data_IF_924728636126
#
_entry.id   IF_924728636126
#
_cell.length_a   1.000
_cell.length_b   1.000
_cell.length_c   1.000
_cell.angle_alpha   90.00
_cell.angle_beta   90.00
_cell.angle_gamma   90.00
#
_symmetry.space_group_name_H-M   'P 1'
#
loop_
_entity.id
_entity.type
_entity.pdbx_description
1 polymer ?
#
# COMPACT_ATOMS: atom_id res chain seq x y z
N UNK A 1 -10.80 -18.95 14.39
CA UNK A 1 -9.98 -17.55 14.65
C UNK A 1 -8.74 -17.76 13.85
N UNK A 2 -8.11 -19.33 14.20
CA UNK A 2 -6.68 -19.40 13.03
C UNK A 2 -7.23 -19.30 11.49
N UNK A 3 -8.16 -20.30 11.32
CA UNK A 3 -8.56 -20.30 9.75
C UNK A 3 -8.94 -19.67 9.44
N UNK A 4 -9.51 -18.16 10.15
CA UNK A 4 -10.26 -16.89 9.75
C UNK A 4 -8.92 -15.92 9.11
N UNK A 5 -7.86 -16.21 9.90
CA UNK A 5 -6.74 -15.35 9.69
C UNK A 5 -5.81 -15.78 8.24
N UNK A 6 -5.36 -17.30 8.32
CA UNK A 6 -5.37 -18.19 7.35
C UNK A 6 -6.05 -17.50 6.00
N UNK A 7 -6.72 -17.60 5.97
CA UNK A 7 -7.95 -17.20 4.79
C UNK A 7 -7.68 -15.82 4.14
N UNK A 8 -7.94 -15.17 5.03
CA UNK A 8 -7.34 -13.44 5.27
C UNK A 8 -6.17 -13.36 4.40
N UNK A 9 -4.88 -13.52 5.73
CA UNK A 9 -3.40 -13.74 4.43
C UNK A 9 -3.91 -14.60 3.12
N UNK A 10 -4.30 -15.56 3.00
CA UNK A 10 -4.31 -16.51 1.53
C UNK A 10 -5.01 -15.75 0.77
N UNK A 11 -6.14 -14.65 1.33
CA UNK A 11 -6.84 -14.05 0.16
C UNK A 11 -5.70 -12.56 0.02
N UNK A 12 -5.30 -11.84 1.29
CA UNK A 12 -4.63 -10.94 0.60
C UNK A 12 -3.14 -11.47 -0.60
N UNK A 13 -2.92 -12.44 -0.43
CA UNK A 13 -1.78 -12.95 -1.27
C UNK A 13 -2.10 -13.12 -2.87
N UNK A 14 -3.93 -13.61 -2.46
CA UNK A 14 -4.26 -14.05 -4.31
C UNK A 14 -4.43 -12.51 -4.58
N UNK A 15 -4.91 -11.30 -3.96
CA UNK A 15 -4.90 -10.06 -4.73
C UNK A 15 -3.64 -9.91 -5.00
N UNK A 16 -2.73 -9.61 -4.12
CA UNK A 16 -1.21 -9.47 -4.81
C UNK A 16 -1.51 -10.09 -5.96
N UNK A 17 -1.05 -10.88 -6.34
CA UNK A 17 -0.97 -11.80 -7.59
C UNK A 17 -1.94 -11.38 -8.71
N UNK A 18 -3.22 -11.39 -8.51
CA UNK A 18 -4.07 -10.64 -9.51
C UNK A 18 -3.29 -9.59 -9.88
N UNK A 19 -3.10 -8.27 -8.81
CA UNK A 19 -2.71 -6.85 -9.30
C UNK A 19 -1.49 -7.31 -10.07
N UNK A 20 -0.49 -8.10 -9.87
CA UNK A 20 0.62 -8.24 -10.70
C UNK A 20 0.63 -8.83 -12.21
N UNK A 21 -0.63 -9.31 -11.92
CA UNK A 21 -1.29 -10.47 -13.36
C UNK A 21 -1.32 -9.13 -14.13
N UNK A 22 -2.71 -8.33 -13.29
CA UNK A 22 -3.13 -7.22 -14.28
C UNK A 22 -2.01 -6.11 -14.53
N UNK A 23 -0.98 -5.61 -14.27
CA UNK A 23 -0.03 -5.01 -14.30
C UNK A 23 0.73 -5.64 -15.74
N UNK A 24 1.34 -6.70 -15.76
CA UNK A 24 1.53 -7.47 -17.29
C UNK A 24 0.70 -7.48 -18.03
N UNK A 25 -0.36 -7.46 -18.10
CA UNK A 25 -1.40 -7.71 -18.96
C UNK A 25 -1.61 -6.07 -19.19
N UNK A 26 -1.20 -5.19 -18.27
CA UNK A 26 -1.42 -2.96 -19.04
C UNK A 26 0.17 -3.21 -20.10
N UNK A 27 1.43 -3.89 -19.34
CA UNK A 27 2.14 -3.66 -20.25
C UNK A 27 2.61 -4.53 -21.53
N UNK A 28 1.82 -5.59 -21.59
CA UNK A 28 1.53 -5.82 -23.14
C UNK A 28 0.37 -5.29 -23.74
N UNK A 29 -0.51 -4.84 -23.49
CA UNK A 29 -1.37 -3.90 -23.78
C UNK A 29 -0.74 -1.97 -24.57
N UNK A 30 0.02 -1.76 -23.63
CA UNK A 30 1.15 -0.79 -23.71
C UNK A 30 1.85 -1.10 -25.22
N UNK A 31 2.46 -2.52 -25.28
CA UNK A 31 3.15 -3.13 -26.44
C UNK A 31 2.76 -2.84 -28.04
N UNK A 32 1.34 -3.42 -27.58
CA UNK A 32 0.23 -3.24 -28.61
C UNK A 32 0.08 -1.69 -29.19
N UNK A 33 0.31 -0.63 -28.66
CA UNK A 33 -0.07 0.26 -28.36
C UNK A 33 1.13 1.26 -29.70
N UNK A 34 2.51 0.60 -28.99
CA UNK A 34 3.17 0.98 -29.69
C UNK A 34 3.62 0.45 -30.68
N UNK A 35 3.16 -0.66 -31.13
CA UNK A 35 2.94 -1.65 -32.23
C UNK A 35 2.19 -1.06 -33.49
N UNK A 36 1.06 -0.05 -33.20
CA UNK A 36 -0.03 -0.07 -33.53
C UNK A 36 0.40 1.73 -34.46
N UNK A 37 0.63 2.48 -33.44
CA UNK A 37 1.56 3.58 -33.75
C UNK A 37 2.37 3.75 -34.48
N UNK A 38 3.66 2.38 -34.87
CA UNK A 38 4.08 2.47 -35.77
C UNK A 38 3.31 2.40 -37.54
N UNK A 39 2.38 1.54 -36.92
CA UNK A 39 1.46 0.99 -38.83
C UNK A 39 0.71 2.57 -39.10
N UNK A 40 0.46 3.69 -38.32
CA UNK A 40 -0.17 5.02 -38.43
C UNK A 40 -1.37 4.55 -38.26
N UNK A 41 -2.03 3.77 -37.46
CA UNK A 41 -3.52 3.20 -37.43
C UNK A 41 -3.78 3.95 -35.74
N UNK A 42 -3.78 5.13 -35.86
CA UNK A 42 -4.43 5.83 -34.59
C UNK A 42 -5.67 5.44 -33.78
N UNK A 43 -6.65 4.55 -34.08
CA UNK A 43 -8.18 4.31 -33.83
C UNK A 43 -7.91 2.98 -32.98
N UNK A 44 -7.15 2.17 -33.59
CA UNK A 44 -6.49 0.94 -33.31
C UNK A 44 -5.46 1.14 -31.63
N UNK A 45 -4.98 2.26 -32.04
CA UNK A 45 -3.45 2.32 -31.01
C UNK A 45 -4.84 3.20 -29.61
N UNK A 46 -5.53 4.06 -29.72
CA UNK A 46 -6.54 5.01 -29.18
C UNK A 46 -7.09 3.77 -28.29
N UNK A 47 -7.90 2.23 -28.68
CA UNK A 47 -8.35 1.21 -27.99
C UNK A 47 -7.68 0.06 -27.62
N UNK A 48 -6.48 0.09 -27.83
CA UNK A 48 -4.94 -0.67 -26.82
C UNK A 48 -4.70 0.21 -25.75
N UNK A 49 -4.67 1.55 -25.84
CA UNK A 49 -4.48 2.64 -24.51
C UNK A 49 -5.45 2.63 -23.90
N UNK A 50 -6.97 2.28 -23.89
CA UNK A 50 -7.67 2.59 -22.99
C UNK A 50 -7.86 1.61 -22.37
N UNK A 51 -7.69 0.08 -23.09
CA UNK A 51 -7.26 -1.15 -22.47
C UNK A 51 -6.12 -0.85 -21.36
N UNK A 52 -5.14 -0.79 -21.97
CA UNK A 52 -4.13 -0.85 -20.88
C UNK A 52 -4.14 -0.08 -19.82
N UNK A 53 -4.81 1.19 -19.62
CA UNK A 53 -5.27 2.31 -18.39
C UNK A 53 -6.38 1.79 -17.48
N UNK A 54 -7.21 1.16 -18.31
CA UNK A 54 -8.26 0.24 -17.48
C UNK A 54 -7.76 -1.21 -16.81
N UNK A 55 -6.59 -2.04 -17.21
CA UNK A 55 -5.69 -2.62 -16.73
C UNK A 55 -5.20 -2.31 -15.34
N UNK A 56 -4.07 -1.44 -15.93
CA UNK A 56 -3.29 -0.47 -14.73
C UNK A 56 -4.62 -0.11 -13.80
N UNK A 57 -5.80 0.37 -13.76
CA UNK A 57 -6.49 0.65 -12.99
C UNK A 57 -7.28 0.13 -11.83
N UNK A 58 -7.12 -1.50 -12.76
CA UNK A 58 -7.71 -2.57 -12.34
C UNK A 58 -6.48 -3.28 -11.28
N UNK A 59 -5.74 -3.43 -11.66
CA UNK A 59 -4.11 -3.64 -10.89
C UNK A 59 -4.08 -2.97 -9.44
N UNK A 60 -4.02 -0.90 -9.77
CA UNK A 60 -4.13 -0.73 -8.60
C UNK A 60 -5.43 -0.81 -7.65
N UNK A 61 -6.23 -1.19 -8.20
CA UNK A 61 -7.90 -1.55 -7.10
C UNK A 61 -7.50 -2.65 -6.43
N UNK A 62 -7.33 -4.02 -6.72
CA UNK A 62 -6.60 -5.05 -6.66
C UNK A 62 -5.20 -4.85 -5.42
N UNK A 63 -4.26 -3.91 -6.17
CA UNK A 63 -3.75 -3.55 -4.87
C UNK A 63 -3.88 -3.03 -3.49
N UNK A 64 -4.32 -2.14 -3.44
CA UNK A 64 -5.25 -1.38 -2.44
C UNK A 64 -6.31 -2.39 -1.73
N UNK A 65 -6.28 -3.30 -2.48
CA UNK A 65 -7.80 -3.81 -1.60
C UNK A 65 -6.80 -5.08 -0.95
N UNK A 66 -5.81 -5.70 -1.67
CA UNK A 66 -4.79 -6.43 -0.74
C UNK A 66 -4.26 -5.80 0.51
N UNK A 67 -3.90 -4.59 0.10
CA UNK A 67 -3.47 -3.82 1.69
C UNK A 67 -4.68 -3.70 2.58
N UNK A 68 -5.68 -3.28 2.12
CA UNK A 68 -6.85 -3.62 2.97
C UNK A 68 -6.59 -4.50 3.81
N UNK A 69 -6.99 -6.12 3.28
CA UNK A 69 -7.23 -6.92 3.87
C UNK A 69 -5.89 -7.92 4.68
N UNK A 70 -4.84 -7.42 4.00
CA UNK A 70 -3.31 -7.61 4.90
C UNK A 70 -3.22 -6.79 6.05
N UNK A 71 -3.54 -5.59 6.02
CA UNK A 71 -4.08 -4.68 7.52
C UNK A 71 -5.18 -5.10 8.72
N UNK A 72 -6.24 -5.47 7.93
CA UNK A 72 -6.81 -6.77 8.61
C UNK A 72 -6.50 -7.62 9.42
N UNK A 73 -5.81 -8.51 8.65
CA UNK A 73 -5.38 -9.65 8.65
C UNK A 73 -3.90 -9.30 10.40
N UNK A 74 -3.53 -8.28 9.62
CA UNK A 74 -2.11 -7.75 11.12
C UNK A 74 -3.03 -7.50 12.22
N UNK A 75 -4.26 -6.90 12.56
CA UNK A 75 -4.97 -6.49 13.52
C UNK A 75 -4.85 -8.10 14.13
N UNK A 76 -5.83 -8.66 13.25
CA UNK A 76 -6.39 -10.18 13.81
C UNK A 76 -5.41 -11.17 14.15
N UNK A 77 -4.44 -11.30 13.66
CA UNK A 77 -3.48 -11.74 14.32
C UNK A 77 -2.87 -11.27 15.59
N UNK A 78 -3.20 -9.57 15.47
CA UNK A 78 -2.33 -9.31 16.87
C UNK A 78 -3.59 -9.51 17.71
N UNK A 79 -4.37 -9.39 17.78
CA UNK A 79 -5.96 -10.08 18.52
C UNK A 79 -5.82 -11.33 18.77
N UNK A 80 -5.34 -12.17 18.21
CA UNK A 80 -4.98 -13.55 18.84
C UNK A 80 -3.86 -13.71 19.26
N UNK A 81 -2.65 -13.15 19.32
CA UNK A 81 -1.72 -13.13 20.03
C UNK A 81 -1.92 -12.47 21.19
N UNK A 82 -2.67 -11.47 21.50
CA UNK A 82 -3.01 -10.85 22.39
C UNK A 82 -4.52 -11.63 23.76
N UNK A 83 -5.08 -12.59 22.72
CA UNK A 83 -5.90 -13.43 23.58
C UNK A 83 -4.89 -14.41 24.23
N UNK A 84 -3.92 -15.19 22.85
CA UNK A 84 -3.07 -15.95 24.01
C UNK A 84 -2.36 -15.60 25.30
N UNK A 85 -1.61 -14.46 25.26
CA UNK A 85 -0.97 -13.91 26.70
C UNK A 85 -1.77 -13.48 27.49
N UNK A 86 -3.25 -13.12 26.89
CA UNK A 86 -4.15 -12.64 28.68
C UNK A 86 -4.40 -13.99 28.93
N UNK A 87 -4.47 -15.26 28.57
CA UNK A 87 -5.11 -16.64 28.81
C UNK A 87 -3.89 -17.30 29.36
N UNK A 88 -2.54 -16.86 29.18
CA UNK A 88 -1.40 -17.57 29.84
C UNK A 88 -1.45 -16.26 31.05
N UNK A 89 -1.55 -15.13 31.24
CA UNK A 89 -2.19 -14.60 32.31
C UNK A 89 -2.65 -15.13 33.14
N UNK A 90 -3.98 -15.66 32.53
CA UNK A 90 -4.92 -15.68 33.83
C UNK A 90 -4.63 -17.15 34.35
N UNK A 91 -3.62 -17.96 33.73
CA UNK A 91 -3.44 -19.54 34.44
C UNK A 91 -2.12 -18.92 34.90
N UNK A 92 -1.16 -17.95 35.15
CA UNK A 92 -0.02 -17.74 35.90
C UNK A 92 -0.78 -17.18 37.33
N UNK A 93 -1.73 -16.30 36.91
CA UNK A 93 -2.59 -15.75 38.54
C UNK A 93 -3.16 -16.48 38.73
N UNK A 94 -3.84 -17.80 38.46
CA UNK A 94 -4.08 -18.85 39.12
C UNK A 94 -3.46 -19.45 39.68
N UNK A 95 -2.59 -19.57 39.48
CA UNK A 95 -1.19 -20.50 39.76
C UNK A 95 -0.58 -19.58 41.05
N UNK A 96 -0.65 -18.69 41.18
CA UNK A 96 -0.28 -17.69 41.69
C UNK A 96 -0.70 -17.64 43.42
N UNK A 97 -2.42 -17.61 43.16
CA UNK A 97 -3.13 -17.41 43.96
C UNK A 97 -3.35 -18.88 44.98
N UNK A 98 -3.33 -19.90 44.22
CA UNK A 98 -2.84 -21.19 44.65
C UNK A 98 -1.60 -21.58 45.38
N UNK A 99 -0.67 -20.78 45.03
CA UNK A 99 0.87 -20.82 45.99
C UNK A 99 0.12 -20.43 47.07
N UNK A 100 0.05 -18.98 46.81
CA UNK A 100 -0.15 -18.20 48.14
C UNK A 100 -1.14 -18.82 48.89
N UNK A 101 -2.16 -19.43 48.80
CA UNK A 101 -3.02 -20.29 49.82
C UNK A 101 -2.39 -21.64 50.33
N UNK A 102 -1.39 -22.00 49.67
CA UNK A 102 -0.50 -22.91 50.08
C UNK A 102 1.04 -22.55 50.87
N UNK A 103 0.76 -21.58 51.42
CA UNK A 103 2.15 -20.96 51.88
C UNK A 103 3.76 -21.36 51.63
N UNK A 104 3.65 -21.80 50.51
CA UNK A 104 4.74 -22.25 49.72
C UNK A 104 5.66 -21.13 49.01
N UNK A 105 6.28 -20.93 50.19
CA UNK A 105 7.65 -20.09 49.41
C UNK A 105 8.17 -20.33 47.90
N UNK A 106 8.57 -21.28 47.70
CA UNK A 106 9.92 -22.27 46.62
C UNK A 106 8.62 -21.96 45.73
N UNK A 107 7.58 -22.29 45.81
CA UNK A 107 6.53 -22.34 44.61
C UNK A 107 6.00 -20.73 44.50
N UNK A 108 5.78 -20.01 45.36
CA UNK A 108 5.37 -18.29 45.39
C UNK A 108 6.51 -17.83 44.41
N UNK A 109 7.82 -18.36 44.32
CA UNK A 109 9.09 -17.72 43.48
C UNK A 109 8.79 -18.42 42.33
N UNK A 110 8.85 -19.96 41.87
CA UNK A 110 8.90 -20.45 41.23
C UNK A 110 7.65 -19.50 40.12
N UNK A 111 6.37 -19.84 40.78
CA UNK A 111 5.09 -18.38 39.95
C UNK A 111 5.81 -17.00 39.63
N UNK A 112 6.56 -16.35 40.38
CA UNK A 112 6.89 -15.04 40.33
C UNK A 112 7.54 -15.00 39.33
N UNK A 113 8.43 -15.64 39.29
CA UNK A 113 9.61 -15.90 37.70
C UNK A 113 9.05 -15.75 36.80
N UNK A 114 7.74 -17.05 36.60
CA UNK A 114 7.00 -16.96 35.69
C UNK A 114 6.26 -15.93 35.12
N UNK A 115 5.97 -15.57 36.54
CA UNK A 115 4.69 -14.03 36.15
C UNK A 115 5.52 -12.49 35.64
N UNK A 116 6.61 -12.98 35.89
CA UNK A 116 7.67 -11.32 34.99
C UNK A 116 8.41 -11.74 34.02
N UNK A 117 8.44 -13.13 33.43
CA UNK A 117 8.89 -13.83 31.84
C UNK A 117 7.66 -13.25 30.95
N UNK A 118 6.23 -13.71 32.00
CA UNK A 118 5.41 -13.73 30.97
C UNK A 118 4.96 -12.22 30.78
N UNK A 119 4.85 -11.32 31.44
CA UNK A 119 4.96 -9.57 32.09
C UNK A 119 5.90 -9.10 30.27
N UNK A 120 7.17 -10.06 30.78
CA UNK A 120 8.32 -8.99 30.32
C UNK A 120 8.24 -9.44 28.20
N UNK A 121 7.57 -10.51 28.03
CA UNK A 121 6.84 -10.89 26.76
C UNK A 121 5.86 -10.28 26.31
N UNK A 122 4.92 -9.82 27.42
CA UNK A 122 3.69 -8.97 26.69
C UNK A 122 4.47 -7.18 26.57
N UNK A 123 5.51 -7.05 27.09
CA UNK A 123 5.85 -5.51 26.99
C UNK A 123 6.52 -5.27 25.07
N UNK A 124 7.48 -6.98 25.15
CA UNK A 124 7.94 -7.06 23.93
C UNK A 124 7.11 -7.13 22.76
N UNK A 125 6.30 -8.25 22.98
CA UNK A 125 5.20 -7.79 22.03
C UNK A 125 4.43 -6.78 21.36
N UNK A 126 4.42 -5.94 22.88
CA UNK A 126 3.44 -3.89 22.37
C UNK A 126 4.34 -3.81 21.39
N UNK A 127 5.59 -3.76 22.02
CA UNK A 127 6.82 -2.68 21.06
C UNK A 127 6.89 -3.11 20.09
N UNK A 128 7.18 -4.36 19.86
CA UNK A 128 7.49 -4.53 18.37
C UNK A 128 6.27 -4.11 17.30
N UNK A 129 4.87 -4.64 18.02
CA UNK A 129 3.71 -4.36 17.00
C UNK A 129 3.53 -2.92 16.68
N UNK A 130 3.96 -1.78 17.80
CA UNK A 130 3.28 0.05 17.93
C UNK A 130 4.79 0.12 16.49
N UNK A 131 5.75 -0.36 16.49
CA UNK A 131 6.64 0.01 15.20
C UNK A 131 6.24 -0.09 13.80
N UNK A 132 5.96 -2.11 14.28
CA UNK A 132 5.25 -2.25 12.91
C UNK A 132 4.16 -1.32 12.42
N UNK A 133 3.60 -1.24 12.88
CA UNK A 133 1.95 -0.66 12.72
C UNK A 133 2.21 0.76 12.13
N UNK A 134 3.28 1.77 12.67
CA UNK A 134 3.47 3.06 12.28
C UNK A 134 3.65 3.62 10.67
N UNK A 135 4.57 2.12 9.83
CA UNK A 135 5.28 2.80 8.58
C UNK A 135 4.16 2.35 7.66
N UNK A 136 2.29 1.64 8.04
CA UNK A 136 1.82 1.36 6.60
C UNK A 136 0.60 2.76 6.37
N UNK A 137 0.83 3.51 6.74
CA UNK A 137 -0.58 4.71 6.11
C UNK A 137 -0.29 5.79 5.23
N UNK A 138 1.02 5.40 4.42
CA UNK A 138 0.94 6.84 3.28
C UNK A 138 0.81 6.34 1.85
N UNK A 139 -0.05 5.75 1.13
CA UNK A 139 -0.57 6.03 -0.24
C UNK A 139 -1.44 5.76 -0.30
N UNK A 140 -2.36 7.00 -0.64
CA UNK A 140 -3.36 7.98 -1.38
C UNK A 140 -2.65 8.51 -2.83
N UNK A 141 -2.96 8.18 -4.00
CA UNK A 141 -2.18 9.03 -4.63
C UNK A 141 -3.54 8.95 -5.67
N UNK A 142 -4.01 10.26 -5.78
CA UNK A 142 -5.45 10.89 -6.76
C UNK A 142 -4.73 10.71 -8.10
N UNK A 143 -6.20 10.98 -8.62
CA UNK A 143 -6.52 10.38 -10.51
C UNK A 143 -5.69 11.62 -11.46
N UNK A 144 -4.82 12.60 -11.13
CA UNK A 144 -3.93 13.00 -11.88
C UNK A 144 -2.60 11.77 -12.44
N UNK A 145 -2.57 11.14 -12.54
CA UNK A 145 -1.58 9.94 -12.74
C UNK A 145 -2.27 9.87 -14.56
N UNK A 146 -3.35 9.87 -15.00
CA UNK A 146 -3.52 9.51 -16.28
C UNK A 146 -2.86 10.40 -17.01
N UNK A 147 -3.23 11.42 -17.21
CA UNK A 147 -2.37 12.87 -18.32
C UNK A 147 -0.82 12.65 -18.09
N UNK A 148 -0.41 12.61 -16.72
CA UNK A 148 1.06 12.22 -17.05
C UNK A 148 1.35 10.87 -17.76
N UNK A 149 0.94 9.61 -17.47
CA UNK A 149 1.58 8.65 -17.98
C UNK A 149 1.24 8.58 -19.32
N UNK A 150 0.06 9.20 -20.40
CA UNK A 150 0.42 9.51 -21.99
C UNK A 150 1.25 10.59 -22.33
N UNK A 151 1.53 11.85 -21.16
CA UNK A 151 2.72 12.44 -21.70
C UNK A 151 3.81 11.73 -21.55
N UNK A 152 4.27 10.76 -20.66
CA UNK A 152 5.76 10.35 -20.18
C UNK A 152 6.01 9.16 -21.11
N UNK A 153 4.79 8.54 -21.69
CA UNK A 153 5.39 7.19 -23.11
C UNK A 153 5.35 8.15 -24.17
N UNK A 154 4.32 9.24 -24.28
CA UNK A 154 4.70 10.24 -25.89
C UNK A 154 6.12 10.49 -26.10
N UNK A 155 6.64 11.08 -24.86
CA UNK A 155 8.42 11.31 -24.77
C UNK A 155 8.98 10.19 -24.99
N UNK A 156 9.04 8.79 -23.60
CA UNK A 156 9.50 8.01 -23.85
C UNK A 156 9.63 6.91 -25.69
N UNK A 157 8.61 7.51 -26.49
CA UNK A 157 8.47 6.88 -27.62
C UNK A 157 9.10 7.40 -28.82
N UNK A 158 9.28 8.50 -28.04
CA UNK A 158 10.65 9.36 -29.40
C UNK A 158 9.51 10.05 -30.62
N UNK A 159 8.02 9.70 -30.57
CA UNK A 159 7.24 9.90 -31.69
C UNK A 159 6.83 11.09 -31.24
N UNK A 160 7.32 12.82 -32.34
CA UNK A 160 7.32 13.52 -32.80
C UNK A 160 5.78 14.25 -32.86
N UNK A 161 4.65 13.69 -31.75
CA UNK A 161 3.61 13.84 -31.93
C UNK A 161 3.24 15.24 -31.34
N UNK A 162 3.98 15.89 -30.77
CA UNK A 162 3.72 17.68 -30.53
C UNK A 162 3.35 18.15 -31.62
N UNK A 163 4.20 18.12 -33.19
CA UNK A 163 4.39 18.46 -34.27
C UNK A 163 2.90 18.30 -34.99
N UNK A 164 1.82 17.06 -34.59
CA UNK A 164 0.87 16.86 -35.53
C UNK A 164 -0.58 17.52 -34.23
N UNK A 165 -0.36 17.33 -33.20
CA UNK A 165 -1.52 18.45 -32.79
C UNK A 165 -1.43 19.58 -32.25
N UNK A 166 -0.64 20.23 -32.99
CA UNK A 166 -0.82 21.77 -33.41
C UNK A 166 -1.32 21.59 -34.86
N UNK A 167 -1.79 20.61 -35.40
CA UNK A 167 -2.36 20.84 -36.55
C UNK A 167 -3.85 20.40 -37.17
N UNK A 168 -4.65 20.59 -35.95
CA UNK A 168 -5.99 20.29 -35.54
C UNK A 168 -6.60 21.53 -35.71
N UNK A 169 -7.74 22.56 -36.51
CA UNK A 169 -7.88 23.03 -36.16
C UNK A 169 -8.77 24.00 -34.79
N UNK A 170 -7.76 25.01 -33.96
CA UNK A 170 -8.64 25.59 -33.54
C UNK A 170 -10.27 26.27 -33.93
N UNK A 171 -10.69 25.74 -32.87
CA UNK A 171 -12.51 25.66 -32.65
C UNK A 171 -13.20 25.21 -31.76
N UNK A 172 -13.14 25.68 -30.36
CA UNK A 172 -13.98 26.16 -29.57
C UNK A 172 -13.18 26.15 -28.36
N UNK A 173 -13.76 27.66 -27.24
CA UNK A 173 -13.85 27.82 -26.15
C UNK A 173 -12.74 27.39 -24.95
N UNK A 174 -11.49 28.02 -24.61
CA UNK A 174 -11.53 29.25 -23.58
C UNK A 174 -12.04 27.61 -22.29
N UNK A 175 -10.70 28.07 -21.86
CA UNK A 175 -10.72 28.17 -20.39
C UNK A 175 -9.29 27.21 -19.61
N UNK A 176 -8.26 27.80 -19.94
CA UNK A 176 -6.89 27.24 -19.71
C UNK A 176 -5.94 28.73 -18.99
N UNK A 177 -6.24 29.23 -18.08
CA UNK A 177 -5.11 30.29 -17.59
C UNK A 177 -5.44 30.08 -16.05
N UNK A 178 -4.44 29.27 -15.12
CA UNK A 178 -4.32 28.97 -13.81
C UNK A 178 -3.20 28.18 -13.54
N UNK A 179 -2.97 27.47 -14.11
CA UNK A 179 -2.01 26.32 -13.91
C UNK A 179 -0.54 26.65 -13.73
N UNK A 180 -0.35 27.39 -14.46
CA UNK A 180 1.39 28.33 -14.24
C UNK A 180 1.93 28.77 -12.73
N UNK A 181 1.12 29.18 -11.68
CA UNK A 181 1.54 29.48 -10.48
C UNK A 181 1.50 28.77 -9.32
N UNK A 182 1.57 27.38 -9.55
CA UNK A 182 1.40 26.45 -8.24
C UNK A 182 2.85 25.49 -8.46
N UNK A 183 3.32 25.26 -9.50
CA UNK A 183 4.94 25.09 -10.10
C UNK A 183 5.86 25.67 -9.12
N UNK A 184 5.64 26.97 -9.53
CA UNK A 184 6.62 28.26 -9.27
C UNK A 184 6.57 28.14 -7.66
N UNK A 185 5.58 28.13 -7.04
CA UNK A 185 5.49 27.94 -5.48
C UNK A 185 6.62 27.22 -4.91
N UNK A 186 5.80 25.70 -5.20
CA UNK A 186 6.52 24.62 -4.52
C UNK A 186 7.87 24.19 -4.79
N UNK A 187 8.70 24.58 -6.18
CA UNK A 187 9.93 24.98 -6.06
C UNK A 187 10.80 25.79 -5.24
N UNK A 188 10.39 27.51 -5.27
CA UNK A 188 10.74 28.54 -4.45
C UNK A 188 10.62 27.99 -2.82
N UNK A 189 9.39 26.97 -2.47
CA UNK A 189 8.92 26.63 -1.05
C UNK A 189 10.80 25.64 -1.20
N UNK A 190 10.68 24.79 -1.74
CA UNK A 190 11.83 23.49 -2.06
C UNK A 190 13.08 24.48 -1.71
N UNK A 191 13.19 25.60 -2.56
CA UNK A 191 14.68 26.08 -2.23
C UNK A 191 15.03 27.17 -0.58
N UNK A 192 13.81 27.10 -0.27
CA UNK A 192 13.36 28.09 1.10
C UNK A 192 13.84 27.28 2.03
N UNK A 193 13.50 25.83 2.36
CA UNK A 193 13.54 24.84 3.40
C UNK A 193 15.09 24.24 3.13
N UNK A 194 15.37 24.05 1.44
CA UNK A 194 17.15 23.89 1.45
C UNK A 194 17.81 24.87 1.83
N UNK A 195 17.88 25.55 2.29
CA UNK A 195 18.80 27.15 3.10
C UNK A 195 18.48 27.32 4.32
N UNK A 196 17.42 26.81 4.90
CA UNK A 196 17.30 26.60 6.38
C UNK A 196 18.08 25.77 7.15
N UNK A 197 18.25 24.53 6.16
CA UNK A 197 18.95 23.36 7.04
C UNK A 197 20.86 23.26 6.65
N UNK A 198 21.43 24.55 6.66
CA UNK A 198 22.23 25.16 6.80
C UNK A 198 22.93 25.84 7.65
#
# INVERSE_FOLDING_TARGET
MDETLFQLKFTAKQLEKLAKKAEKDSEKEQAKVKKALQQKNVECARVYAENAIRKKNEGLNWLRMASRVDAVSSKVQTAITMKGVTKNMAQVTKALDKALGSMDLQKVSAVMDKFETQVQNLDVHTSVMDDAMSSATTLTTPQEQVDSLIHQIAEESGLEVMDQLNQLPAGAASLGGETSSKQDKEDQLSRRLAALRN
#
